data_IF_540010094082
#
_entry.id   IF_540010094082
#
_cell.length_a   1.000
_cell.length_b   1.000
_cell.length_c   1.000
_cell.angle_alpha   90.00
_cell.angle_beta   90.00
_cell.angle_gamma   90.00
#
_symmetry.space_group_name_H-M   'P 1'
#
loop_
_entity.id
_entity.type
_entity.pdbx_description
1 polymer ?
#
# COMPACT_ATOMS: atom_id res chain seq x y z
N UNK A 1 -8.62 2.86 -17.65
CA UNK A 1 -8.64 1.52 -16.94
C UNK A 1 -7.09 1.41 -16.12
N UNK A 2 -6.80 1.69 -15.15
CA UNK A 2 -5.23 1.42 -14.52
C UNK A 2 -4.83 0.23 -14.83
N UNK A 3 -3.78 -0.15 -15.78
CA UNK A 3 -3.40 -1.10 -15.65
C UNK A 3 -2.87 -2.17 -14.63
N UNK A 4 -3.10 -3.30 -14.72
CA UNK A 4 -2.49 -4.83 -14.19
C UNK A 4 -1.28 -3.85 -13.06
N UNK A 5 0.01 -3.43 -13.94
CA UNK A 5 1.29 -3.35 -13.63
C UNK A 5 1.18 -2.16 -13.06
N UNK A 6 0.43 -1.00 -13.32
CA UNK A 6 0.13 0.38 -12.66
C UNK A 6 -0.15 0.27 -11.12
N UNK A 7 -0.84 -0.13 -10.99
CA UNK A 7 -1.74 -0.97 -9.63
C UNK A 7 -0.80 -1.82 -8.83
N UNK A 8 0.17 -2.57 -9.44
CA UNK A 8 0.78 -3.25 -8.62
C UNK A 8 2.12 -2.28 -7.77
N UNK A 9 2.52 -1.25 -8.92
CA UNK A 9 3.32 -0.27 -8.56
C UNK A 9 3.29 0.71 -7.48
N UNK A 10 1.67 1.01 -7.80
CA UNK A 10 1.27 2.05 -6.89
C UNK A 10 0.88 1.64 -5.29
N UNK A 11 0.49 0.48 -5.41
CA UNK A 11 0.60 -0.77 -4.12
C UNK A 11 1.91 -0.99 -3.45
N UNK A 12 2.75 -0.78 -4.46
CA UNK A 12 4.25 -1.17 -4.12
C UNK A 12 4.80 -0.04 -3.21
N UNK A 13 4.69 1.03 -3.09
CA UNK A 13 5.14 2.63 -3.01
C UNK A 13 4.32 2.68 -1.60
N UNK A 14 2.71 2.01 -1.28
CA UNK A 14 1.85 2.80 -0.46
C UNK A 14 2.35 1.77 0.72
N UNK A 15 3.12 0.41 0.58
CA UNK A 15 3.55 -0.54 1.05
C UNK A 15 4.86 -0.21 1.77
N UNK A 16 5.66 -0.28 0.68
CA UNK A 16 7.07 0.16 1.33
C UNK A 16 7.16 1.92 2.35
N UNK A 17 6.17 2.69 1.99
CA UNK A 17 6.08 4.02 3.01
C UNK A 17 5.48 3.67 4.49
N UNK A 18 4.60 3.01 4.22
CA UNK A 18 3.62 2.08 5.52
C UNK A 18 4.77 1.40 6.54
N UNK A 19 5.84 0.59 5.83
CA UNK A 19 6.73 -0.05 6.52
C UNK A 19 7.77 0.96 7.36
N UNK A 20 8.27 1.75 6.48
CA UNK A 20 8.96 2.99 6.43
C UNK A 20 8.99 3.69 8.08
N UNK A 21 7.19 4.29 7.83
CA UNK A 21 6.44 5.11 9.05
C UNK A 21 6.63 3.61 10.25
N UNK A 22 6.22 2.83 10.12
CA UNK A 22 5.97 1.70 11.22
C UNK A 22 6.71 1.49 11.38
N UNK A 23 8.72 1.72 11.20
CA UNK A 23 9.99 1.52 11.97
C UNK A 23 10.22 2.74 12.15
N UNK A 24 9.67 3.34 11.98
CA UNK A 24 9.47 5.03 12.80
C UNK A 24 9.44 5.45 14.52
N UNK A 25 10.35 5.81 15.00
CA UNK A 25 9.97 6.22 16.48
C UNK A 25 9.21 7.68 16.38
N UNK A 26 9.31 8.11 15.23
CA UNK A 26 9.08 9.58 15.23
C UNK A 26 7.40 10.04 15.38
N UNK A 27 6.53 8.98 14.97
CA UNK A 27 5.34 9.02 15.14
C UNK A 27 4.46 8.87 16.50
N UNK A 28 3.24 9.51 16.49
CA UNK A 28 2.71 9.70 17.59
C UNK A 28 1.87 8.31 18.09
N UNK A 29 1.87 8.01 19.05
CA UNK A 29 1.02 6.38 19.65
C UNK A 29 -0.15 6.66 18.29
N UNK A 30 -1.20 7.40 18.30
CA UNK A 30 -2.21 7.47 17.48
C UNK A 30 -2.00 6.83 16.16
N UNK A 31 -0.71 7.76 15.24
CA UNK A 31 -0.57 7.66 14.40
C UNK A 31 -0.04 5.95 14.06
N UNK A 32 0.69 5.57 15.23
CA UNK A 32 1.80 3.96 15.39
C UNK A 32 0.24 3.21 15.04
N UNK A 33 -1.22 3.08 15.39
CA UNK A 33 -2.16 2.32 15.46
C UNK A 33 -2.95 2.64 14.24
N UNK A 34 -3.12 3.90 13.70
CA UNK A 34 -3.27 4.08 12.08
C UNK A 34 -2.21 3.37 11.13
N UNK A 35 -1.11 2.94 11.36
CA UNK A 35 -0.29 2.40 10.20
C UNK A 35 -0.55 0.93 10.70
N UNK A 36 -0.68 0.47 11.92
CA UNK A 36 -0.74 -1.13 12.10
C UNK A 36 -2.38 -1.38 11.69
N UNK A 37 -3.24 -0.88 11.92
CA UNK A 37 -4.51 -1.05 11.61
C UNK A 37 -4.61 -0.93 10.27
N UNK A 38 -4.15 -0.04 9.39
CA UNK A 38 -4.41 0.11 7.76
C UNK A 38 -3.45 -1.63 7.33
N UNK A 39 -1.76 -1.75 8.02
CA UNK A 39 -1.33 -2.92 7.64
C UNK A 39 -1.60 -3.94 7.48
N UNK A 40 -2.43 -4.38 8.69
CA UNK A 40 -3.44 -5.96 8.88
C UNK A 40 -4.35 -6.04 7.65
N UNK A 41 -4.68 -5.09 6.37
CA UNK A 41 -5.67 -5.17 5.78
C UNK A 41 -4.95 -4.98 4.67
N UNK A 42 -3.88 -4.06 4.63
CA UNK A 42 -3.03 -3.80 3.18
C UNK A 42 -2.50 -4.71 2.66
N UNK A 43 -2.03 -5.00 1.22
CA UNK A 43 -1.41 -6.13 0.69
C UNK A 43 0.07 -5.99 1.06
N UNK A 44 0.76 -7.36 1.09
CA UNK A 44 2.17 -7.82 1.98
C UNK A 44 2.23 -7.20 0.82
N UNK A 45 3.76 -7.13 1.02
CA UNK A 45 4.98 -6.92 0.22
C UNK A 45 5.14 -8.48 -0.62
N UNK A 46 5.07 -9.92 -0.17
CA UNK A 46 4.61 -11.02 -0.72
C UNK A 46 3.40 -11.21 -1.61
N UNK A 47 2.52 -10.33 -1.26
CA UNK A 47 1.36 -10.60 -2.08
C UNK A 47 1.57 -9.67 -3.39
N UNK A 48 2.68 -8.37 -3.24
CA UNK A 48 2.52 -7.10 -4.33
C UNK A 48 3.70 -8.41 -5.21
N UNK A 49 4.79 -8.51 -4.14
CA UNK A 49 5.84 -9.38 -5.22
C UNK A 49 4.92 -10.52 -6.12
N UNK A 50 4.36 -10.95 -5.70
CA UNK A 50 3.82 -12.49 -6.62
C UNK A 50 2.88 -11.25 -7.67
N UNK A 51 2.32 -10.63 -7.61
CA UNK A 51 1.90 -9.81 -8.33
C UNK A 51 2.23 -8.92 -9.68
N UNK A 52 3.38 -8.44 -9.07
CA UNK A 52 4.84 -8.36 -9.97
C UNK A 52 4.98 -9.30 -10.60
N UNK A 53 5.19 -10.62 -10.50
CA UNK A 53 5.52 -11.52 -11.39
C UNK A 53 4.73 -11.72 -12.37
N UNK A 54 3.19 -12.13 -11.94
CA UNK A 54 1.98 -12.48 -12.69
C UNK A 54 2.13 -11.15 -14.04
N UNK A 55 2.14 -9.71 -13.45
CA UNK A 55 2.61 -9.07 -14.43
C UNK A 55 3.65 -9.26 -15.42
N UNK A 56 4.91 -9.54 -15.31
CA UNK A 56 6.07 -10.04 -16.03
C UNK A 56 5.50 -11.10 -17.32
N UNK A 57 5.16 -12.09 -16.66
CA UNK A 57 4.90 -13.24 -17.14
C UNK A 57 3.17 -12.78 -18.13
N UNK A 58 2.76 -12.27 -17.82
CA UNK A 58 1.25 -11.38 -18.88
C UNK A 58 1.83 -10.61 -20.08
N UNK A 59 3.01 -9.80 -19.78
CA UNK A 59 3.58 -8.54 -20.87
C UNK A 59 4.83 -8.89 -20.77
N UNK A 60 5.76 -9.48 -21.57
CA UNK A 60 7.36 -9.20 -21.17
C UNK A 60 7.55 -7.93 -21.72
N UNK A 61 6.65 -7.36 -22.23
CA UNK A 61 6.99 -5.30 -22.47
C UNK A 61 7.39 -4.83 -20.91
N UNK A 62 6.74 -4.99 -20.35
CA UNK A 62 6.93 -5.05 -18.32
C UNK A 62 8.18 -5.78 -18.11
N UNK A 63 9.04 -6.54 -18.85
CA UNK A 63 9.70 -6.95 -17.52
C UNK A 63 10.96 -6.14 -17.98
N UNK A 64 10.99 -4.94 -18.45
CA UNK A 64 11.69 -3.83 -18.08
C UNK A 64 11.46 -3.17 -17.30
N UNK A 65 10.19 -2.92 -16.31
CA UNK A 65 9.79 -2.59 -15.30
C UNK A 65 10.15 -3.47 -14.24
N UNK A 66 10.31 -4.95 -14.00
CA UNK A 66 9.57 -5.99 -13.08
C UNK A 66 10.12 -5.68 -11.89
N UNK A 67 11.82 -5.23 -11.87
CA UNK A 67 12.62 -4.96 -10.97
C UNK A 67 11.91 -3.76 -10.32
N UNK A 68 10.94 -2.69 -10.47
CA UNK A 68 10.47 -1.74 -10.12
C UNK A 68 8.97 -1.69 -9.36
N UNK A 69 8.34 -3.13 -9.62
CA UNK A 69 7.17 -3.55 -8.82
C UNK A 69 7.19 -4.10 -7.67
N UNK A 70 7.85 -5.22 -7.89
CA UNK A 70 8.37 -5.54 -6.43
C UNK A 70 8.98 -4.47 -5.13
N UNK A 71 8.23 -5.18 -4.18
CA UNK A 71 8.56 -4.15 -2.76
C UNK A 71 10.29 -4.48 -2.71
N UNK A 72 11.27 -3.16 -2.43
CA UNK A 72 12.74 -3.42 -2.00
C UNK A 72 12.69 -4.01 -1.10
N UNK A 73 13.34 -5.36 -1.13
CA UNK A 73 13.71 -5.89 0.43
C UNK A 73 14.47 -5.34 1.52
N UNK A 74 13.93 -4.67 2.25
CA UNK A 74 14.16 -3.75 3.78
C UNK A 74 14.99 -4.56 4.67
N UNK A 75 16.27 -5.55 3.51
CA UNK A 75 17.37 -5.53 3.95
C UNK A 75 18.00 -4.18 3.25
N UNK A 76 18.27 -3.37 4.22
CA UNK A 76 19.39 -2.13 4.37
C UNK A 76 20.55 -2.79 4.18
N UNK A 77 21.00 -2.36 2.91
CA UNK A 77 22.42 -2.31 2.38
C UNK A 77 23.16 -1.51 3.56
N UNK A 78 22.69 -0.71 4.32
CA UNK A 78 23.34 -0.01 5.23
C UNK A 78 23.32 -1.08 6.76
N UNK A 79 24.12 -1.78 7.18
CA UNK A 79 23.88 -2.15 8.24
C UNK A 79 24.30 -1.40 9.30
N UNK A 80 23.66 -0.70 10.00
CA UNK A 80 23.74 0.26 10.92
C UNK A 80 23.95 -0.78 12.25
N UNK A 81 24.76 -1.09 13.12
CA UNK A 81 24.66 -2.24 14.11
C UNK A 81 23.63 -1.92 15.15
N UNK A 82 22.78 -0.96 15.35
CA UNK A 82 21.91 -0.31 16.33
C UNK A 82 20.46 -0.46 15.86
N UNK A 83 20.39 -0.36 14.62
CA UNK A 83 18.79 -0.40 14.33
C UNK A 83 17.85 -1.64 14.83
N UNK A 84 16.49 -1.69 15.28
CA UNK A 84 15.54 -2.50 15.88
C UNK A 84 15.12 -3.75 14.81
N UNK A 85 15.53 -4.52 14.99
CA UNK A 85 14.99 -5.69 14.08
C UNK A 85 13.45 -5.23 14.54
N UNK A 86 12.50 -4.67 13.67
CA UNK A 86 11.40 -4.87 13.59
C UNK A 86 10.63 -6.35 13.94
N UNK A 87 9.81 -6.40 14.67
CA UNK A 87 8.97 -7.63 14.67
C UNK A 87 8.44 -7.87 13.26
N UNK A 88 8.47 -8.18 12.10
CA UNK A 88 7.99 -9.21 10.77
C UNK A 88 6.42 -9.09 11.21
N UNK A 89 6.10 -9.83 12.39
CA UNK A 89 4.24 -10.60 12.82
C UNK A 89 3.58 -9.27 13.10
N UNK A 90 3.26 -8.45 11.63
CA UNK A 90 1.52 -8.18 11.69
C UNK A 90 0.69 -8.96 11.81
N UNK A 91 -0.02 -9.31 12.88
CA UNK A 91 -0.96 -9.90 13.19
C UNK A 91 -2.06 -10.07 12.10
N UNK A 92 -2.44 -10.54 11.14
CA UNK A 92 -2.85 -10.42 9.79
C UNK A 92 -4.26 -10.94 9.82
N UNK A 93 -4.94 -10.83 9.98
CA UNK A 93 -6.82 -11.47 10.21
C UNK A 93 -7.08 -11.92 8.62
N UNK A 94 -7.60 -12.73 8.36
CA UNK A 94 -8.14 -12.63 6.94
C UNK A 94 -9.00 -11.30 6.50
N UNK A 95 -8.70 -11.25 5.12
CA UNK A 95 -9.08 -9.71 5.25
C UNK A 95 -9.89 -10.06 3.89
N UNK A 96 -11.13 -9.49 3.98
CA UNK A 96 -12.21 -9.45 2.78
C UNK A 96 -11.92 -8.41 2.03
N UNK A 97 -12.64 -8.37 0.71
CA UNK A 97 -12.63 -6.93 -0.21
C UNK A 97 -12.57 -5.93 0.25
N UNK A 98 -13.76 -5.94 1.28
CA UNK A 98 -14.47 -4.32 2.16
C UNK A 98 -13.36 -3.42 2.83
N UNK A 99 -12.66 -5.12 3.69
CA UNK A 99 -11.93 -4.46 4.32
C UNK A 99 -10.36 -4.22 3.78
N UNK A 100 -10.02 -4.63 2.99
CA UNK A 100 -8.98 -4.12 2.07
C UNK A 100 -9.13 -2.66 1.07
N UNK A 101 -10.33 -2.54 0.64
CA UNK A 101 -10.84 -1.01 0.07
C UNK A 101 -10.37 -0.19 0.89
N UNK A 102 -10.79 -0.44 2.41
CA UNK A 102 -11.02 0.40 3.53
C UNK A 102 -9.67 1.08 3.68
N UNK A 103 -8.53 -0.10 3.81
CA UNK A 103 -7.05 -0.48 4.26
C UNK A 103 -6.47 0.98 3.25
N UNK A 104 -6.70 0.50 2.00
CA UNK A 104 -5.85 1.52 1.06
C UNK A 104 -6.48 3.00 1.10
N UNK A 105 -8.09 3.07 1.15
CA UNK A 105 -8.02 4.09 1.24
C UNK A 105 -7.62 5.51 2.30
N UNK A 106 -7.91 4.71 4.14
CA UNK A 106 -7.06 4.78 5.17
C UNK A 106 -6.08 5.01 4.64
N UNK A 107 -4.88 4.39 4.31
CA UNK A 107 -3.38 4.50 3.59
C UNK A 107 -3.17 6.17 3.09
N UNK A 108 -3.99 6.03 1.95
CA UNK A 108 -4.24 7.20 0.97
C UNK A 108 -4.76 8.25 2.17
N UNK A 109 -5.78 8.74 3.23
CA UNK A 109 -6.40 9.95 4.01
C UNK A 109 -4.78 9.90 4.74
N UNK A 110 -4.16 9.18 5.57
CA UNK A 110 -3.55 8.93 6.37
C UNK A 110 -2.37 9.99 5.77
N UNK A 111 -1.65 9.22 4.08
CA UNK A 111 -0.62 10.02 4.27
C UNK A 111 -1.29 11.36 3.73
N UNK A 112 -2.24 11.94 3.00
CA UNK A 112 -2.64 13.05 2.67
C UNK A 112 -2.98 13.70 4.01
N UNK A 113 -3.62 13.30 5.26
CA UNK A 113 -3.80 14.40 6.36
C UNK A 113 -3.42 14.04 7.98
N UNK A 114 -3.59 12.59 7.58
CA UNK A 114 -2.75 11.96 9.04
C UNK A 114 -1.12 12.46 9.54
N UNK A 115 -0.66 12.70 8.74
CA UNK A 115 0.42 13.20 8.90
C UNK A 115 0.93 14.58 8.44
N UNK A 116 0.11 15.32 7.81
CA UNK A 116 0.08 16.51 7.83
C UNK A 116 -0.40 17.77 9.25
N UNK A 117 -1.39 17.29 9.65
CA UNK A 117 -2.56 18.06 10.50
C UNK A 117 -1.75 17.87 11.82
N UNK A 118 -1.03 16.36 12.29
CA UNK A 118 -0.33 16.45 13.84
C UNK A 118 0.12 17.46 13.75
N UNK A 119 -0.09 19.00 14.62
CA UNK A 119 0.10 19.79 15.25
C UNK A 119 1.51 19.88 16.13
N UNK A 120 2.20 18.54 15.73
CA UNK A 120 3.55 18.94 15.66
C UNK A 120 4.47 17.76 14.92
N UNK A 121 5.43 18.77 14.20
CA UNK A 121 6.08 18.20 13.07
C UNK A 121 7.02 17.19 13.81
N UNK A 122 6.87 16.28 14.26
CA UNK A 122 7.69 14.71 14.45
C UNK A 122 8.16 14.51 13.68
N UNK A 123 7.58 14.10 11.94
CA UNK A 123 8.43 13.49 11.04
C UNK A 123 9.69 14.15 10.53
N UNK A 124 10.46 13.25 10.74
CA UNK A 124 11.81 13.55 9.84
C UNK A 124 11.86 14.38 8.78
N UNK A 125 12.60 15.09 8.93
CA UNK A 125 12.86 15.67 7.03
C UNK A 125 12.98 15.18 5.68
N UNK A 126 13.28 13.39 6.15
CA UNK A 126 13.19 12.78 5.28
C UNK A 126 12.08 11.98 4.80
N UNK A 127 11.06 11.35 6.05
CA UNK A 127 9.76 10.79 5.51
C UNK A 127 8.93 12.24 5.11
N UNK A 128 8.77 13.42 5.83
CA UNK A 128 8.61 14.70 5.17
C UNK A 128 8.43 15.13 3.62
N UNK A 129 9.92 15.09 2.95
CA UNK A 129 10.45 15.15 1.64
C UNK A 129 9.37 13.83 1.19
N UNK A 130 9.41 12.32 1.61
CA UNK A 130 8.24 11.87 0.54
C UNK A 130 7.36 11.02 0.51
N UNK A 131 6.78 11.98 1.61
CA UNK A 131 4.77 12.03 1.41
C UNK A 131 4.38 12.66 -0.03
N UNK A 132 5.19 13.66 -0.61
CA UNK A 132 4.53 14.40 -2.20
C UNK A 132 4.75 12.85 -2.99
N UNK A 133 6.33 12.59 -2.91
CA UNK A 133 6.62 11.71 -3.72
C UNK A 133 5.60 10.04 -3.79
N UNK A 134 5.32 9.91 -2.57
CA UNK A 134 4.26 8.60 -2.84
C UNK A 134 2.82 9.26 -2.92
N UNK A 135 2.33 10.43 -2.33
CA UNK A 135 0.88 10.51 -3.18
C UNK A 135 0.62 10.53 -4.35
N UNK A 136 1.99 10.68 -5.02
CA UNK A 136 2.05 11.29 -6.73
C UNK A 136 1.91 9.35 -6.93
N UNK A 137 1.93 8.91 -6.64
CA UNK A 137 2.55 7.56 -7.45
C UNK A 137 1.20 6.74 -6.48
N UNK A 138 0.85 7.27 -4.76
CA UNK A 138 -0.19 6.07 -4.38
C UNK A 138 -1.95 6.48 -5.01
N UNK A 139 -2.37 5.72 -4.94
CA UNK A 139 -3.92 5.81 -5.52
C UNK A 139 -5.07 7.02 -4.91
N UNK A 140 -5.42 7.67 -5.54
CA UNK A 140 -6.59 8.70 -4.72
C UNK A 140 -7.85 8.05 -4.44
N UNK A 141 -8.49 8.25 -3.57
CA UNK A 141 -10.13 8.24 -2.90
C UNK A 141 -10.64 6.90 -4.13
N UNK A 142 -10.62 8.35 -4.95
CA UNK A 142 -11.59 7.80 -6.26
C UNK A 142 -11.16 6.63 -7.42
N UNK A 143 -9.92 6.83 -7.30
CA UNK A 143 -9.46 5.62 -8.40
C UNK A 143 -9.34 4.15 -7.51
N UNK A 144 -9.28 4.16 -6.61
CA UNK A 144 -9.26 3.43 -5.25
C UNK A 144 -10.95 2.59 -5.36
N UNK A 145 -12.04 3.41 -5.51
CA UNK A 145 -12.83 3.52 -6.03
C UNK A 145 -13.59 3.14 -7.58
N UNK A 146 -12.70 3.67 -8.37
CA UNK A 146 -12.77 2.92 -9.74
C UNK A 146 -12.01 1.83 -9.84
N UNK A 147 -11.11 1.18 -9.18
CA UNK A 147 -10.55 -0.04 -8.91
C UNK A 147 -11.88 -0.94 -8.59
N UNK A 148 -12.59 -0.62 -7.54
CA UNK A 148 -13.45 -1.88 -6.48
C UNK A 148 -14.56 -1.78 -7.62
N UNK A 149 -15.27 -0.57 -8.83
CA UNK A 149 -16.24 -0.45 -9.78
C UNK A 149 -15.86 -1.58 -10.61
N UNK A 150 -14.67 -1.38 -10.77
CA UNK A 150 -14.41 -2.30 -12.20
C UNK A 150 -14.01 -4.10 -11.72
N UNK A 151 -13.66 -4.15 -10.42
CA UNK A 151 -13.65 -5.15 -10.07
C UNK A 151 -15.11 -5.63 -9.70
N UNK A 152 -16.21 -5.05 -9.06
CA UNK A 152 -17.80 -5.48 -9.19
C UNK A 152 -18.25 -5.87 -10.44
N UNK A 153 -17.74 -4.97 -11.45
CA UNK A 153 -18.30 -5.23 -12.90
C UNK A 153 -17.49 -6.75 -13.55
N UNK A 154 -16.34 -7.22 -13.41
CA UNK A 154 -15.77 -8.43 -13.69
C UNK A 154 -16.67 -9.43 -12.92
N UNK A 155 -17.35 -8.94 -11.60
CA UNK A 155 -17.56 -10.57 -10.99
C UNK A 155 -19.10 -10.16 -11.88
N UNK A 156 -19.80 -9.13 -12.08
CA UNK A 156 -21.45 -9.80 -12.54
C UNK A 156 -21.16 -10.52 -14.19
N UNK A 157 -19.91 -9.99 -14.81
CA UNK A 157 -20.01 -10.58 -16.28
C UNK A 157 -19.44 -12.21 -15.82
N UNK A 158 -18.48 -12.39 -15.10
CA UNK A 158 -17.88 -13.55 -14.58
C UNK A 158 -17.98 -14.65 -12.93
N UNK A 159 -19.31 -14.71 -12.88
CA UNK A 159 -19.86 -15.01 -11.74
C UNK A 159 -17.99 -15.87 -10.56
N UNK A 160 -17.48 -16.47 -11.41
CA UNK A 160 -16.16 -17.12 -10.87
C UNK A 160 -14.90 -15.98 -10.69
N UNK A 161 -15.13 -14.77 -10.95
CA UNK A 161 -14.23 -14.15 -10.49
C UNK A 161 -14.05 -13.66 -9.41
N UNK A 162 -12.79 -13.60 -8.38
CA UNK A 162 -12.61 -13.29 -7.32
C UNK A 162 -12.30 -11.74 -7.15
N UNK A 163 -13.15 -11.26 -6.49
CA UNK A 163 -13.37 -9.87 -6.90
C UNK A 163 -12.17 -9.44 -5.41
N UNK A 164 -11.56 -8.40 -6.10
CA UNK A 164 -10.11 -8.15 -4.89
C UNK A 164 -10.80 -6.49 -3.94
N UNK A 165 -11.82 -5.73 -4.71
CA UNK A 165 -12.18 -4.37 -3.70
C UNK A 165 -13.93 -4.76 -4.09
N UNK A 166 -14.12 -3.86 -3.13
CA UNK A 166 -15.68 -4.23 -3.02
C UNK A 166 -15.85 -2.61 -3.24
N UNK A 167 -17.11 -2.08 -3.67
CA UNK A 167 -17.23 -0.35 -4.20
C UNK A 167 -17.84 0.07 -2.82
N UNK A 168 -17.16 1.19 -1.90
CA UNK A 168 -18.25 2.14 -1.49
C UNK A 168 -19.66 2.07 -1.65
N UNK A 169 -20.46 1.73 -0.70
CA UNK A 169 -21.99 2.86 -1.03
C UNK A 169 -21.57 4.04 -1.16
N UNK A 170 -22.23 4.49 -1.76
CA UNK A 170 -22.81 5.60 -2.22
C UNK A 170 -23.11 6.80 -0.70
N UNK A 171 -22.44 7.84 -0.14
CA UNK A 171 -22.60 7.97 1.10
C UNK A 171 -23.16 9.27 0.38
#
# INVERSE_FOLDING_TARGET
>A
MTMAYERTRSLRFGWEFLMELRASDCLTAEQRRTVVEILRHYPTGAEIKQWAKDCEEESPDTAIYGSRLSPENLRSTYVDPQEPVIPDSIERGPTTPQERAYALRSAYEFFRFGLLWSKKDNLPERLRRQTPYVLRHFPEGHEINNWALSDARAKTLDPKFKQWLTPEAAS
#
